data_IF_500898174652
#
_entry.id   IF_500898174652
#
_cell.length_a   1.000
_cell.length_b   1.000
_cell.length_c   1.000
_cell.angle_alpha   90.00
_cell.angle_beta   90.00
_cell.angle_gamma   90.00
#
_symmetry.space_group_name_H-M   'P 1'
#
loop_
_entity.id
_entity.type
_entity.pdbx_description
1 polymer ?
#
# COMPACT_ATOMS: atom_id res chain seq x y z
N UNK A 1 5.65 -8.98 -13.85
CA UNK A 1 4.69 -8.35 -13.85
C UNK A 1 4.72 -7.09 -12.87
N UNK A 2 3.54 -5.87 -13.91
CA UNK A 2 3.89 -4.86 -13.56
C UNK A 2 2.45 -4.60 -13.22
N UNK A 3 2.42 -3.88 -11.79
CA UNK A 3 1.12 -3.92 -10.83
C UNK A 3 0.82 -2.25 -10.01
N UNK A 4 -0.02 -1.27 -10.74
CA UNK A 4 -0.03 -0.19 -10.20
C UNK A 4 -0.58 -0.20 -9.19
N UNK A 5 -0.82 1.03 -8.28
CA UNK A 5 -1.32 1.33 -6.91
C UNK A 5 -1.77 2.43 -5.72
N UNK A 6 -2.88 2.58 -5.61
CA UNK A 6 -3.32 3.68 -4.75
C UNK A 6 -2.20 3.61 -3.62
N UNK A 7 -2.02 4.92 -3.01
CA UNK A 7 -1.84 5.24 -1.40
C UNK A 7 -1.99 4.07 -0.34
N UNK A 8 -3.21 4.03 -0.44
CA UNK A 8 -3.54 2.98 0.56
C UNK A 8 -2.67 1.52 0.49
N UNK A 9 -2.48 1.24 -0.39
CA UNK A 9 -1.55 0.09 -0.44
C UNK A 9 -0.16 -0.11 -0.47
N UNK A 10 0.23 0.97 -0.47
CA UNK A 10 1.89 1.56 -0.14
C UNK A 10 2.16 1.04 1.40
N UNK A 11 2.38 -0.50 1.44
CA UNK A 11 2.96 -1.22 2.70
C UNK A 11 4.26 -2.02 2.19
N UNK A 12 5.40 -1.07 3.00
CA UNK A 12 6.72 -2.24 2.78
C UNK A 12 7.06 -3.54 2.55
N UNK A 13 6.28 -3.68 3.33
CA UNK A 13 6.42 -5.42 3.68
C UNK A 13 5.46 -6.10 2.37
N UNK A 14 4.68 -5.94 1.72
CA UNK A 14 3.87 -6.08 0.77
C UNK A 14 4.87 -5.89 -0.57
N UNK A 15 4.97 -4.59 -0.75
CA UNK A 15 6.43 -4.28 -1.49
C UNK A 15 7.16 -5.56 -1.55
N UNK A 16 8.18 -5.67 -0.59
CA UNK A 16 9.39 -6.40 -0.88
C UNK A 16 8.84 -7.88 -1.02
N UNK A 17 7.18 -8.21 -0.99
CA UNK A 17 7.11 -9.39 -1.57
C UNK A 17 6.99 -9.28 -2.44
N UNK A 18 5.80 -8.41 -3.14
CA UNK A 18 5.78 -8.42 -4.35
C UNK A 18 7.12 -8.47 -5.16
N UNK A 19 8.57 -7.96 -4.76
CA UNK A 19 9.66 -7.47 -5.32
C UNK A 19 9.90 -9.21 -5.47
N UNK A 20 10.20 -9.90 -4.53
CA UNK A 20 10.65 -11.47 -4.33
C UNK A 20 10.14 -12.62 -5.04
N UNK A 21 8.73 -12.28 -5.83
CA UNK A 21 7.74 -12.73 -6.58
C UNK A 21 8.34 -12.33 -7.81
N UNK A 22 8.77 -11.35 -8.33
CA UNK A 22 9.04 -10.99 -10.02
C UNK A 22 8.40 -10.14 -10.19
N UNK A 23 7.47 -9.28 -9.28
CA UNK A 23 6.15 -8.31 -9.63
C UNK A 23 7.20 -7.15 -9.20
N UNK A 24 6.69 -5.96 -9.81
CA UNK A 24 7.42 -4.69 -9.75
C UNK A 24 6.06 -3.72 -9.54
N UNK A 25 5.81 -3.48 -8.59
CA UNK A 25 5.52 -2.45 -8.02
C UNK A 25 5.72 -1.02 -8.22
N UNK A 26 4.17 -0.24 -8.30
CA UNK A 26 4.24 1.31 -8.75
C UNK A 26 3.66 1.82 -7.39
N UNK A 27 3.87 1.97 -6.38
CA UNK A 27 2.50 2.64 -5.59
C UNK A 27 3.08 3.86 -5.57
N UNK A 28 2.26 4.85 -4.39
CA UNK A 28 2.60 6.51 -3.81
C UNK A 28 3.94 6.32 -2.92
N UNK A 29 4.58 6.94 -3.43
CA UNK A 29 5.61 7.32 -2.24
C UNK A 29 4.55 7.80 -0.96
N UNK A 30 5.13 7.25 0.07
CA UNK A 30 4.88 7.53 1.23
C UNK A 30 6.03 8.68 1.91
N UNK A 31 5.74 9.93 2.20
CA UNK A 31 6.38 11.04 3.14
C UNK A 31 7.19 10.38 4.06
N UNK A 32 8.26 10.69 4.19
CA UNK A 32 8.81 10.00 6.14
C UNK A 32 7.61 11.33 6.50
N UNK A 33 7.44 10.57 7.94
CA UNK A 33 6.98 11.65 8.86
C UNK A 33 7.92 11.89 9.73
N UNK A 34 8.50 12.90 8.97
CA UNK A 34 9.45 13.85 9.84
C UNK A 34 8.60 15.06 10.82
N UNK A 35 9.21 14.66 12.03
CA UNK A 35 8.14 15.45 13.05
C UNK A 35 8.88 17.54 12.65
N UNK A 36 8.04 17.58 11.81
CA UNK A 36 8.47 19.56 11.59
C UNK A 36 8.84 20.00 13.39
N UNK A 37 9.89 19.88 13.83
CA UNK A 37 10.67 19.66 14.79
C UNK A 37 11.62 20.69 15.06
N UNK A 38 12.11 21.86 13.95
CA UNK A 38 12.98 22.48 13.41
C UNK A 38 14.61 21.60 13.55
N UNK A 39 14.38 20.30 13.49
CA UNK A 39 15.76 19.60 14.19
C UNK A 39 16.24 19.09 12.44
N UNK A 40 17.08 18.51 12.40
CA UNK A 40 17.39 17.58 10.79
C UNK A 40 16.63 17.16 10.69
N UNK A 41 16.24 16.81 9.45
CA UNK A 41 15.36 15.93 8.56
C UNK A 41 16.24 14.33 8.91
N UNK A 42 15.52 13.38 8.78
CA UNK A 42 16.40 11.88 8.45
C UNK A 42 16.67 12.10 7.33
N UNK A 43 16.03 12.48 5.89
CA UNK A 43 16.31 12.57 4.69
C UNK A 43 18.11 12.90 4.63
N UNK A 44 18.69 14.07 5.32
CA UNK A 44 19.76 14.41 5.59
C UNK A 44 20.82 13.60 5.83
N UNK A 45 20.42 12.30 6.62
CA UNK A 45 21.25 10.71 7.17
C UNK A 45 21.37 10.67 5.74
N UNK A 46 22.39 9.95 4.93
CA UNK A 46 22.76 8.91 4.03
C UNK A 46 23.25 7.42 4.59
N UNK A 47 22.35 6.80 4.30
CA UNK A 47 22.01 4.82 4.12
C UNK A 47 23.11 4.28 3.65
N UNK A 48 23.88 4.04 3.87
CA UNK A 48 25.17 3.13 2.79
C UNK A 48 24.66 1.73 3.07
N UNK A 49 24.43 1.28 1.94
CA UNK A 49 23.46 -0.47 1.77
C UNK A 49 24.50 -1.30 2.44
N UNK A 50 25.73 -1.33 1.63
CA UNK A 50 26.95 -2.37 1.62
C UNK A 50 27.80 -2.46 2.86
N UNK A 51 27.66 -1.44 3.85
CA UNK A 51 28.60 -1.49 5.18
C UNK A 51 27.21 -1.31 6.32
N UNK A 52 25.91 -1.57 6.24
CA UNK A 52 25.02 -1.42 6.83
C UNK A 52 24.94 -0.25 7.66
N UNK A 53 25.17 0.59 7.71
CA UNK A 53 25.08 2.37 8.25
C UNK A 53 24.80 3.63 7.79
N UNK A 54 24.38 4.26 8.78
CA UNK A 54 24.39 5.97 8.33
C UNK A 54 25.43 6.83 8.69
N UNK A 55 25.59 7.90 7.82
CA UNK A 55 26.51 9.37 8.21
C UNK A 55 25.28 10.21 8.33
N UNK A 56 26.04 10.84 9.44
CA UNK A 56 24.85 11.92 9.80
C UNK A 56 25.97 13.36 9.46
N UNK A 57 25.46 14.70 9.48
CA UNK A 57 25.43 15.61 8.58
C UNK A 57 27.29 15.90 8.92
N UNK A 58 27.65 15.62 10.41
CA UNK A 58 28.59 15.85 10.62
C UNK A 58 29.78 14.95 10.85
N UNK A 59 29.11 14.01 9.54
CA UNK A 59 30.36 12.92 9.13
C UNK A 59 30.82 11.78 10.20
N UNK A 60 29.81 11.45 11.10
CA UNK A 60 30.10 10.75 12.33
C UNK A 60 28.86 9.07 11.55
N UNK A 61 29.71 8.09 11.56
CA UNK A 61 29.14 6.82 11.25
C UNK A 61 27.88 6.68 12.78
N UNK A 62 26.37 6.44 12.39
CA UNK A 62 25.46 5.46 13.30
C UNK A 62 25.76 3.94 12.62
N UNK A 63 26.28 3.07 13.48
CA UNK A 63 26.15 1.79 13.49
C UNK A 63 24.63 0.75 13.92
N UNK A 64 24.64 -0.23 13.39
CA UNK A 64 23.47 -0.91 14.20
C UNK A 64 24.39 -2.12 14.70
N UNK A 65 23.65 -2.14 15.54
CA UNK A 65 23.95 -3.83 16.79
C UNK A 65 23.57 -5.30 15.85
N UNK A 66 22.78 -5.27 14.56
CA UNK A 66 22.29 -5.97 13.66
C UNK A 66 20.84 -6.60 14.58
N UNK A 67 20.54 -5.86 15.62
CA UNK A 67 19.71 -6.67 16.44
C UNK A 67 18.09 -6.04 15.61
N UNK A 68 17.32 -6.97 15.23
CA UNK A 68 15.79 -6.89 14.88
C UNK A 68 15.04 -6.45 15.76
N UNK A 69 13.97 -5.37 16.12
CA UNK A 69 13.20 -5.28 17.02
C UNK A 69 11.79 -5.18 15.98
N UNK A 70 11.02 -6.05 16.98
CA UNK A 70 9.25 -5.96 16.64
C UNK A 70 9.10 -4.69 17.05
N UNK A 71 7.79 -4.11 16.22
CA UNK A 71 6.88 -2.82 17.28
C UNK A 71 6.04 -2.36 16.62
N UNK A 72 5.18 -2.81 16.94
CA UNK A 72 3.77 -3.11 16.70
C UNK A 72 3.26 -3.77 15.69
N UNK A 73 3.98 -4.65 15.29
CA UNK A 73 4.10 -6.02 13.53
C UNK A 73 5.22 -5.20 12.54
N UNK A 74 5.41 -4.00 12.90
CA UNK A 74 6.85 -3.64 12.27
C UNK A 74 8.09 -4.02 12.54
N UNK A 75 8.71 -4.83 11.75
CA UNK A 75 10.29 -5.09 11.63
C UNK A 75 11.78 -3.70 11.78
N UNK A 76 12.68 -3.55 12.66
CA UNK A 76 12.71 -2.43 12.86
C UNK A 76 14.61 -2.86 12.92
N UNK A 77 15.70 -1.93 12.20
CA UNK A 77 16.84 -1.72 12.72
C UNK A 77 17.27 -0.16 13.50
N UNK A 78 17.91 -0.39 14.40
CA UNK A 78 18.21 0.58 14.90
C UNK A 78 19.84 0.87 14.43
N UNK A 79 20.40 2.55 14.05
CA UNK A 79 21.17 3.40 14.49
C UNK A 79 21.72 4.24 15.08
N UNK A 80 22.85 4.28 15.57
CA UNK A 80 22.93 4.97 16.70
C UNK A 80 24.43 4.90 17.07
N UNK A 81 25.07 6.14 17.55
CA UNK A 81 26.62 6.38 18.26
C UNK A 81 26.36 7.41 19.09
N UNK A 82 26.01 7.00 20.36
CA UNK A 82 25.93 7.74 21.50
C UNK A 82 27.68 8.13 21.84
N UNK A 83 28.73 7.46 21.27
CA UNK A 83 29.63 8.11 21.78
C UNK A 83 30.22 9.82 20.84
N UNK A 84 29.80 10.08 19.20
CA UNK A 84 30.16 10.58 18.53
C UNK A 84 29.18 12.19 19.29
N UNK A 85 27.42 11.34 19.47
CA UNK A 85 26.59 12.42 19.56
C UNK A 85 26.90 13.25 21.00
N UNK A 86 28.11 12.66 22.17
CA UNK A 86 28.29 13.48 22.96
C UNK A 86 28.93 14.56 22.97
N UNK A 87 29.79 14.49 22.10
CA UNK A 87 31.15 15.54 21.78
C UNK A 87 30.29 16.25 20.44
N UNK A 88 29.37 16.26 19.94
CA UNK A 88 28.66 16.35 18.26
C UNK A 88 28.77 18.24 18.75
N UNK A 89 29.10 19.17 17.71
CA UNK A 89 29.19 20.14 18.23
C UNK A 89 27.05 20.87 17.69
N UNK A 90 26.93 19.99 16.55
CA UNK A 90 25.45 20.69 15.69
C UNK A 90 24.71 19.26 16.36
N UNK A 91 24.74 19.00 17.64
CA UNK A 91 23.83 18.75 18.47
C UNK A 91 22.21 19.02 18.71
N UNK A 92 22.30 20.11 19.02
CA UNK A 92 21.51 21.29 19.35
C UNK A 92 20.42 21.21 17.95
N UNK A 93 20.85 21.37 16.91
CA UNK A 93 20.38 21.09 15.43
C UNK A 93 19.70 20.05 15.00
N UNK A 94 20.27 18.75 15.85
CA UNK A 94 20.00 17.19 15.44
C UNK A 94 19.19 16.52 16.17
N UNK A 95 19.07 16.68 17.34
CA UNK A 95 18.57 16.23 18.66
C UNK A 95 18.11 16.58 19.90
N UNK A 96 16.97 16.20 20.43
CA UNK A 96 16.98 16.69 21.41
C UNK A 96 17.16 15.52 22.93
N UNK A 97 17.04 14.16 22.61
CA UNK A 97 17.34 13.04 23.10
C UNK A 97 18.78 13.12 23.64
N UNK A 98 18.90 12.97 25.15
CA UNK A 98 19.93 12.67 25.82
C UNK A 98 20.73 11.93 25.53
N UNK A 99 20.42 10.46 24.63
CA UNK A 99 21.40 9.40 24.13
C UNK A 99 21.86 10.11 22.93
N UNK A 100 21.94 11.32 22.17
CA UNK A 100 22.25 11.23 20.92
C UNK A 100 21.19 10.75 19.76
N UNK A 101 21.13 11.11 18.27
CA UNK A 101 20.31 11.03 17.46
C UNK A 101 20.45 9.06 17.48
N UNK A 102 19.05 8.55 17.28
CA UNK A 102 18.58 7.28 17.27
C UNK A 102 17.37 7.39 16.00
N UNK A 103 18.06 6.42 14.46
CA UNK A 103 17.68 6.19 13.14
C UNK A 103 17.01 4.73 13.93
N UNK A 104 15.66 5.24 13.31
CA UNK A 104 14.74 3.65 13.25
C UNK A 104 14.34 3.68 11.57
N UNK A 105 15.17 2.59 11.30
CA UNK A 105 14.88 1.74 9.59
C UNK A 105 14.22 0.92 9.75
N UNK A 106 13.36 0.65 9.25
CA UNK A 106 12.50 -0.64 8.38
C UNK A 106 13.70 -1.48 7.83
N UNK A 107 13.34 -3.14 7.77
CA UNK A 107 13.80 -3.58 7.37
C UNK A 107 13.48 -4.23 5.71
N UNK A 108 12.47 -3.40 5.46
CA UNK A 108 11.68 -3.21 4.02
C UNK A 108 11.66 -1.86 3.85
N UNK A 109 12.90 -1.14 4.29
CA UNK A 109 12.90 0.50 3.79
C UNK A 109 13.49 0.40 2.40
N UNK A 110 13.98 -0.21 1.67
CA UNK A 110 15.30 -0.50 0.58
C UNK A 110 13.48 -0.51 -0.36
N UNK A 111 13.13 -1.68 -0.24
CA UNK A 111 11.67 -1.59 -1.24
C UNK A 111 11.20 -0.84 -1.72
N UNK A 112 10.90 0.19 -0.43
CA UNK A 112 10.06 1.18 -0.28
C UNK A 112 10.96 2.68 -1.50
N UNK A 113 12.11 2.48 -1.24
CA UNK A 113 12.94 3.69 -1.80
C UNK A 113 13.20 3.09 -3.30
N UNK A 114 13.23 2.13 -3.41
CA UNK A 114 12.89 1.47 -4.87
C UNK A 114 11.61 1.43 -5.57
N UNK A 115 10.48 1.35 -4.67
CA UNK A 115 9.04 1.55 -5.51
C UNK A 115 9.25 3.07 -5.88
N UNK A 116 9.71 4.25 -4.70
CA UNK A 116 9.88 5.70 -4.70
C UNK A 116 10.10 5.85 -6.32
N UNK A 117 11.63 5.50 -6.65
CA UNK A 117 12.61 5.53 -7.81
C UNK A 117 11.85 5.28 -8.71
N UNK A 118 11.31 3.99 -9.14
CA UNK A 118 10.42 3.70 -10.06
C UNK A 118 9.07 4.51 -10.46
N UNK A 119 8.71 5.12 -9.56
CA UNK A 119 7.27 6.18 -9.93
C UNK A 119 7.57 7.23 -9.69
N UNK A 120 8.70 7.90 -9.56
CA UNK A 120 9.02 9.22 -9.68
C UNK A 120 9.91 9.36 -11.08
N UNK A 121 10.60 8.43 -11.82
CA UNK A 121 11.16 7.67 -13.11
C UNK A 121 9.73 7.58 -14.02
N UNK A 122 9.07 7.13 -13.38
CA UNK A 122 7.37 6.96 -14.65
C UNK A 122 6.76 7.40 -14.36
N UNK A 123 6.34 8.60 -14.50
CA UNK A 123 5.48 9.62 -13.84
C UNK A 123 4.04 9.28 -14.47
N UNK A 124 3.94 9.15 -15.90
CA UNK A 124 2.96 8.88 -17.02
C UNK A 124 2.51 7.75 -16.70
N UNK A 125 3.43 6.93 -16.41
CA UNK A 125 2.53 5.45 -16.25
C UNK A 125 2.08 5.20 -14.92
N UNK A 126 2.41 6.06 -13.45
CA UNK A 126 1.72 5.99 -12.37
C UNK A 126 0.67 6.71 -12.47
N UNK A 127 0.19 7.61 -13.35
CA UNK A 127 -0.62 8.59 -13.79
C UNK A 127 -1.64 7.65 -14.46
N UNK A 128 -1.34 6.13 -15.03
CA UNK A 128 -2.67 5.89 -15.42
C UNK A 128 -3.88 4.86 -13.89
N UNK A 129 -3.10 4.89 -12.97
CA UNK A 129 -4.00 4.62 -12.04
C UNK A 129 -5.22 4.87 -11.78
N UNK A 130 -5.62 6.37 -12.38
CA UNK A 130 -6.48 6.96 -12.15
C UNK A 130 -7.82 6.76 -13.12
N UNK A 131 -7.24 5.94 -13.93
CA UNK A 131 -8.15 5.37 -15.38
C UNK A 131 -8.84 4.01 -14.78
N UNK A 132 -8.42 3.46 -13.28
CA UNK A 132 -9.32 2.27 -12.79
C UNK A 132 -10.04 2.37 -12.27
N UNK A 133 -10.02 3.76 -11.13
CA UNK A 133 -10.94 3.78 -9.90
C UNK A 133 -11.50 5.00 -10.15
N UNK A 134 -11.34 5.94 -11.02
CA UNK A 134 -11.91 7.19 -10.44
C UNK A 134 -13.01 7.82 -11.41
N UNK A 135 -13.08 6.91 -12.84
CA UNK A 135 -14.23 6.65 -13.53
C UNK A 135 -15.43 6.49 -12.82
N UNK A 136 -15.23 5.20 -12.28
CA UNK A 136 -16.50 4.41 -11.64
C UNK A 136 -17.09 5.33 -10.37
N UNK A 137 -16.17 6.41 -9.60
CA UNK A 137 -16.80 7.50 -8.34
C UNK A 137 -17.43 8.57 -8.91
N UNK A 138 -16.63 8.66 -10.58
CA UNK A 138 -16.86 9.96 -10.80
C UNK A 138 -18.62 9.66 -11.44
N UNK A 139 -18.78 8.17 -12.32
CA UNK A 139 -20.29 7.98 -12.24
C UNK A 139 -21.89 7.92 -11.17
N UNK A 140 -20.72 6.98 -9.93
CA UNK A 140 -21.51 7.08 -9.39
C UNK A 140 -21.79 8.39 -8.49
N UNK A 141 -20.53 8.90 -7.83
CA UNK A 141 -21.33 10.59 -6.95
C UNK A 141 -21.85 11.61 -7.90
N UNK A 142 -21.18 11.68 -9.14
CA UNK A 142 -21.30 12.69 -9.94
C UNK A 142 -22.47 12.56 -10.78
N UNK A 143 -22.94 11.37 -12.05
CA UNK A 143 -23.68 11.47 -12.49
C UNK A 143 -24.82 11.05 -12.03
N UNK A 144 -25.38 9.58 -11.15
CA UNK A 144 -25.69 9.17 -10.55
C UNK A 144 -26.47 9.63 -9.07
N UNK A 145 -25.62 10.72 -8.60
CA UNK A 145 -26.11 11.38 -7.42
C UNK A 145 -25.66 10.36 -6.03
N UNK A 146 -24.91 9.65 -6.06
CA UNK A 146 -24.53 8.71 -4.87
C UNK A 146 -23.95 9.35 -4.14
N UNK A 147 -23.85 10.28 -3.51
CA UNK A 147 -23.05 11.10 -2.91
C UNK A 147 -23.49 10.78 -0.96
N UNK A 148 -23.87 10.13 -0.53
CA UNK A 148 -24.10 9.74 0.56
C UNK A 148 -25.28 8.70 0.60
N UNK A 149 -25.39 7.97 1.66
CA UNK A 149 -26.16 6.80 2.46
C UNK A 149 -27.62 7.29 2.99
N UNK A 150 -28.73 6.43 2.89
CA UNK A 150 -29.58 6.53 3.28
C UNK A 150 -29.84 6.23 4.70
N UNK A 151 -29.19 4.63 5.09
CA UNK A 151 -29.33 3.91 6.24
C UNK A 151 -27.89 4.09 6.91
N UNK A 152 -28.29 3.69 8.55
CA UNK A 152 -27.53 3.84 9.36
C UNK A 152 -27.41 2.21 10.36
N UNK A 153 -25.87 2.48 10.02
CA UNK A 153 -25.14 1.26 11.09
C UNK A 153 -24.29 0.09 10.01
N UNK A 154 -23.10 -0.15 9.75
CA UNK A 154 -22.01 -0.54 9.31
C UNK A 154 -22.90 -1.34 8.18
N UNK A 155 -23.54 -2.60 8.73
CA UNK A 155 -23.93 -3.25 7.56
C UNK A 155 -24.88 -2.51 7.10
N UNK A 156 -25.97 -2.08 7.49
CA UNK A 156 -27.15 -1.56 6.42
C UNK A 156 -26.69 -0.50 5.33
N UNK A 157 -25.54 0.39 5.84
CA UNK A 157 -24.77 1.05 4.92
C UNK A 157 -23.92 0.21 3.99
N UNK A 158 -23.19 -0.57 4.15
CA UNK A 158 -22.61 -1.44 2.86
C UNK A 158 -23.63 -2.28 2.31
N UNK A 159 -24.81 -2.73 2.99
CA UNK A 159 -25.85 -2.98 1.71
C UNK A 159 -26.22 -2.33 0.70
N UNK A 160 -26.50 -0.98 1.28
CA UNK A 160 -27.14 0.19 0.40
C UNK A 160 -25.41 0.30 -0.85
N UNK A 161 -24.38 0.37 -0.36
CA UNK A 161 -23.44 0.42 -1.27
C UNK A 161 -23.18 -0.37 -2.52
N UNK A 162 -23.41 -1.53 -1.66
CA UNK A 162 -23.01 -3.42 -2.52
C UNK A 162 -24.00 -3.28 -3.92
N UNK A 163 -25.32 -2.79 -3.31
CA UNK A 163 -26.88 -2.63 -4.04
C UNK A 163 -26.04 -1.77 -5.27
N UNK A 164 -25.65 -0.43 -5.22
CA UNK A 164 -25.11 0.40 -5.89
C UNK A 164 -24.17 0.06 -6.66
N UNK A 165 -23.08 -0.69 -6.25
CA UNK A 165 -21.75 -0.96 -7.19
C UNK A 165 -22.18 -2.49 -7.36
N UNK A 166 -23.30 -3.27 -7.51
CA UNK A 166 -23.85 -4.19 -8.47
C UNK A 166 -24.28 -3.71 -9.86
N UNK A 167 -25.51 -2.54 -9.52
CA UNK A 167 -25.88 -1.76 -10.71
C UNK A 167 -25.34 -1.44 -11.44
N UNK A 168 -24.01 -0.53 -10.81
CA UNK A 168 -22.94 -0.33 -11.56
C UNK A 168 -22.02 -1.46 -12.50
N UNK A 169 -22.08 -2.48 -12.18
CA UNK A 169 -20.94 -3.52 -12.80
C UNK A 169 -22.21 -4.19 -13.54
N UNK A 170 -23.24 -4.20 -13.57
CA UNK A 170 -24.39 -4.68 -14.71
C UNK A 170 -24.51 -3.95 -15.55
N UNK A 171 -24.53 -2.72 -15.28
CA UNK A 171 -24.66 -1.49 -16.53
C UNK A 171 -23.68 -0.99 -17.31
N UNK A 172 -22.49 -1.67 -16.43
CA UNK A 172 -21.21 -1.67 -17.17
C UNK A 172 -20.92 -3.09 -18.35
N UNK A 173 -21.49 -4.00 -17.92
CA UNK A 173 -21.73 -5.22 -18.45
C UNK A 173 -22.45 -5.02 -19.56
N UNK A 174 -23.67 -4.58 -19.13
CA UNK A 174 -24.37 -4.14 -20.43
C UNK A 174 -24.03 -3.18 -21.65
N UNK A 175 -23.30 -2.56 -21.16
CA UNK A 175 -22.53 -1.61 -21.95
C UNK A 175 -21.03 -2.00 -23.13
N UNK A 176 -20.76 -3.16 -22.06
CA UNK A 176 -19.34 -3.76 -23.00
C UNK A 176 -20.07 -4.83 -23.50
N UNK A 177 -21.29 -5.92 -23.49
CA UNK A 177 -21.81 -6.97 -24.43
C UNK A 177 -22.56 -5.86 -24.56
N UNK A 178 -23.40 -6.68 -25.56
CA UNK A 178 -24.79 -6.29 -25.84
C UNK A 178 -25.47 -7.33 -24.50
N UNK A 179 -26.81 -6.69 -24.37
CA UNK A 179 -27.83 -7.06 -23.60
C UNK A 179 -27.82 -8.72 -23.71
N UNK A 180 -28.50 -8.98 -25.35
CA UNK A 180 -28.22 -10.46 -25.24
C UNK A 180 -27.23 -11.25 -25.47
N UNK A 181 -25.75 -10.44 -25.59
CA UNK A 181 -24.51 -11.31 -25.00
C UNK A 181 -24.75 -11.75 -23.90
N UNK A 182 -24.53 -10.46 -23.20
CA UNK A 182 -24.63 -11.02 -21.26
C UNK A 182 -25.62 -11.86 -21.04
N UNK A 183 -27.01 -11.77 -21.18
CA UNK A 183 -28.46 -12.82 -20.82
C UNK A 183 -27.46 -14.40 -21.24
N UNK A 184 -27.10 -14.73 -22.51
CA UNK A 184 -26.37 -15.96 -23.02
C UNK A 184 -25.54 -16.41 -22.01
N UNK A 185 -24.32 -15.47 -21.60
CA UNK A 185 -23.39 -15.71 -20.77
C UNK A 185 -23.52 -16.20 -19.67
N UNK A 186 -24.71 -15.60 -18.73
CA UNK A 186 -25.04 -15.52 -17.77
C UNK A 186 -26.27 -17.29 -17.59
N UNK A 187 -26.44 -17.46 -18.95
CA UNK A 187 -27.30 -18.63 -18.89
C UNK A 187 -26.08 -19.99 -18.78
N UNK A 188 -25.48 -19.76 -19.78
CA UNK A 188 -23.73 -20.50 -19.74
C UNK A 188 -23.16 -20.63 -18.42
N UNK A 189 -23.24 -19.44 -17.61
CA UNK A 189 -22.55 -19.47 -16.12
C UNK A 189 -23.59 -20.67 -14.99
N UNK A 190 -24.66 -19.84 -15.08
CA UNK A 190 -26.12 -20.60 -14.67
C UNK A 190 -25.86 -22.43 -14.76
N UNK A 191 -25.88 -22.84 -15.93
CA UNK A 191 -25.41 -24.24 -16.64
C UNK A 191 -24.07 -24.82 -16.01
N UNK A 192 -23.44 -24.07 -16.08
CA UNK A 192 -21.75 -24.39 -15.07
C UNK A 192 -21.95 -24.63 -13.86
N UNK A 193 -22.29 -23.54 -13.02
CA UNK A 193 -22.45 -23.93 -11.37
C UNK A 193 -23.08 -25.25 -11.16
N UNK A 194 -24.54 -25.21 -12.04
CA UNK A 194 -25.62 -26.60 -11.75
C UNK A 194 -24.73 -27.65 -12.00
N UNK A 195 -23.97 -27.75 -13.17
CA UNK A 195 -23.05 -29.08 -13.27
C UNK A 195 -22.07 -29.28 -12.27
N UNK A 196 -21.12 -28.34 -12.22
CA UNK A 196 -19.72 -28.49 -11.37
C UNK A 196 -20.70 -28.53 -9.69
N UNK A 197 -22.03 -28.34 -9.00
CA UNK A 197 -22.66 -28.38 -8.00
C UNK A 197 -23.13 -29.81 -8.22
N UNK A 198 -23.97 -30.24 -9.04
CA UNK A 198 -24.38 -31.90 -9.16
C UNK A 198 -22.66 -32.50 -9.22
N UNK A 199 -21.94 -32.98 -9.86
CA UNK A 199 -20.79 -32.91 -9.56
C UNK A 199 -20.05 -33.33 -8.45
N UNK A 200 -19.55 -31.95 -8.01
CA UNK A 200 -19.86 -31.99 -6.18
C UNK A 200 -20.25 -31.99 -5.01
N UNK A 201 -21.74 -32.73 -5.19
CA UNK A 201 -22.39 -32.75 -4.46
C UNK A 201 -22.19 -33.68 -2.97
N UNK A 202 -21.77 -34.29 -2.67
CA UNK A 202 -21.48 -35.55 -2.08
C UNK A 202 -20.22 -34.55 -1.49
N UNK A 203 -19.53 -33.99 -1.43
CA UNK A 203 -18.27 -33.08 -1.12
C UNK A 203 -18.85 -31.99 -0.58
N UNK A 204 -20.12 -30.88 -1.34
CA UNK A 204 -20.64 -29.58 -0.42
C UNK A 204 -21.58 -30.20 0.55
N UNK A 205 -22.10 -31.52 0.89
CA UNK A 205 -23.37 -31.95 1.60
C UNK A 205 -22.99 -31.59 3.17
N UNK A 206 -21.51 -31.39 3.77
CA UNK A 206 -21.28 -31.19 4.97
C UNK A 206 -21.80 -29.29 5.41
N UNK A 207 -21.93 -28.83 4.19
CA UNK A 207 -21.79 -26.96 4.61
C UNK A 207 -22.85 -26.09 4.02
N UNK A 208 -24.13 -26.52 3.95
CA UNK A 208 -25.41 -26.50 3.74
C UNK A 208 -26.58 -26.82 5.00
N UNK A 209 -25.82 -27.10 6.33
CA UNK A 209 -26.73 -26.78 7.21
C UNK A 209 -27.03 -26.27 7.93
#
# INVERSE_FOLDING_TARGET
>A
MDVITDKGYTTGKHIDICSRNGITTYSSPKDHSSQHNGLFDMQIFKYNKEKDFYTCPANEILATNGTVYNKAGHKVKHYKNRKACKKCTLRDQCTKNKNGRFIERSIYQEALEENQKRVESNPDYYRLRQQITEHQFGTLKRQWGFTFTLMKGKENVLSEVNLMMTVYNLRRLMSIFSINDLKTKLKELVFNFSRLFKENKDILSPFFI
#
